data_IF_430600851027
#
_entry.id   IF_430600851027
#
_cell.length_a   1.000
_cell.length_b   1.000
_cell.length_c   1.000
_cell.angle_alpha   90.00
_cell.angle_beta   90.00
_cell.angle_gamma   90.00
#
_symmetry.space_group_name_H-M   'P 1'
#
loop_
_entity.id
_entity.type
_entity.pdbx_description
1 polymer ?
#
# COMPACT_ATOMS: atom_id res chain seq x y z
N UNK A 1 -7.74 -14.65 10.61
CA UNK A 1 -8.10 -15.10 11.39
C UNK A 1 -9.40 -14.69 11.73
N UNK A 2 -10.13 -13.43 11.35
CA UNK A 2 -11.57 -12.98 11.73
C UNK A 2 -12.56 -13.60 9.56
N UNK A 3 -11.55 -14.04 9.21
CA UNK A 3 -12.45 -14.43 7.62
C UNK A 3 -12.72 -13.28 6.69
N UNK A 4 -12.47 -11.89 6.95
CA UNK A 4 -12.62 -11.13 5.88
C UNK A 4 -12.40 -11.50 4.65
N UNK A 5 -13.11 -10.99 4.07
CA UNK A 5 -13.12 -11.00 2.51
C UNK A 5 -12.10 -9.41 1.48
N UNK A 6 -12.92 -8.56 2.26
CA UNK A 6 -12.07 -7.41 2.09
C UNK A 6 -12.00 -6.32 3.23
N UNK A 7 -10.78 -5.84 3.28
CA UNK A 7 -10.33 -5.26 4.41
C UNK A 7 -11.06 -3.99 4.51
N UNK A 8 -11.75 -3.48 3.59
CA UNK A 8 -12.28 -1.96 3.15
C UNK A 8 -13.78 -2.46 3.28
N UNK A 9 -14.53 -3.20 3.56
CA UNK A 9 -15.90 -3.45 3.61
C UNK A 9 -16.17 -3.87 5.12
N UNK A 10 -16.01 -3.44 5.87
CA UNK A 10 -16.50 -4.25 7.43
C UNK A 10 -17.54 -3.39 8.02
N UNK A 11 -18.17 -4.42 8.54
CA UNK A 11 -19.75 -3.93 9.77
C UNK A 11 -19.16 -3.28 11.05
N UNK A 12 -19.62 -3.06 11.85
CA UNK A 12 -19.45 -2.77 12.93
C UNK A 12 -18.78 -3.77 13.57
N UNK A 13 -19.13 -5.04 13.72
CA UNK A 13 -18.88 -5.96 14.62
C UNK A 13 -17.49 -6.46 14.22
N UNK A 14 -17.69 -6.41 12.67
CA UNK A 14 -15.89 -6.34 11.93
C UNK A 14 -15.04 -5.30 12.52
N UNK A 15 -15.62 -4.32 12.82
CA UNK A 15 -14.69 -2.96 13.18
C UNK A 15 -14.11 -3.57 14.64
N UNK A 16 -14.64 -3.50 15.49
CA UNK A 16 -14.92 -3.51 16.83
C UNK A 16 -14.05 -5.16 17.18
N UNK A 17 -14.20 -5.77 16.45
CA UNK A 17 -13.40 -6.91 16.25
C UNK A 17 -11.29 -7.24 16.25
N UNK A 18 -11.36 -5.86 14.71
CA UNK A 18 -10.33 -5.49 14.59
C UNK A 18 -9.75 -4.72 15.21
N UNK A 19 -10.46 -3.75 16.02
CA UNK A 19 -9.88 -2.66 16.74
C UNK A 19 -9.50 -3.33 17.93
N UNK A 20 -10.06 -4.55 18.83
CA UNK A 20 -9.66 -5.18 20.08
C UNK A 20 -8.69 -5.64 20.05
N UNK A 21 -8.26 -6.41 18.34
CA UNK A 21 -6.90 -6.81 18.44
C UNK A 21 -5.72 -5.81 17.93
N UNK A 22 -6.39 -4.66 17.66
CA UNK A 22 -5.18 -3.55 17.48
C UNK A 22 -4.89 -3.18 19.20
N UNK A 23 -5.70 -2.72 20.10
CA UNK A 23 -5.41 -2.85 21.47
C UNK A 23 -4.30 -3.91 22.33
N UNK A 24 -4.99 -4.86 21.78
CA UNK A 24 -3.82 -6.19 22.21
C UNK A 24 -2.62 -5.39 21.67
N UNK A 25 -2.26 -5.57 20.69
CA UNK A 25 -1.30 -5.39 19.53
C UNK A 25 -0.69 -4.02 20.36
N UNK A 26 -1.27 -2.82 20.97
CA UNK A 26 -0.25 -1.64 21.13
C UNK A 26 0.42 -2.01 22.62
N UNK A 27 -0.24 -3.29 23.34
CA UNK A 27 0.91 -3.24 24.42
C UNK A 27 1.99 -3.93 24.55
N UNK A 28 2.16 -4.95 23.51
CA UNK A 28 3.58 -5.39 23.07
C UNK A 28 4.01 -4.88 21.98
N UNK A 29 4.00 -3.82 21.62
CA UNK A 29 4.70 -3.21 19.81
C UNK A 29 5.69 -2.13 20.90
N UNK A 30 6.49 -1.95 20.06
CA UNK A 30 7.42 -0.54 20.20
C UNK A 30 6.88 1.11 19.43
N UNK A 31 6.40 0.70 18.48
CA UNK A 31 5.89 1.92 18.06
C UNK A 31 5.06 2.02 16.99
N UNK A 32 3.95 2.73 16.67
CA UNK A 32 3.27 3.18 14.96
C UNK A 32 3.94 4.00 13.96
N UNK A 33 4.55 4.03 13.03
CA UNK A 33 5.33 4.66 12.51
C UNK A 33 4.44 4.89 11.81
N UNK A 34 4.27 7.04 11.26
CA UNK A 34 3.29 7.33 10.84
C UNK A 34 4.76 8.30 9.60
N UNK A 35 5.93 8.32 9.42
CA UNK A 35 6.44 8.88 8.68
C UNK A 35 8.01 7.82 8.54
N UNK A 36 8.10 7.93 6.99
CA UNK A 36 9.28 7.14 6.39
C UNK A 36 10.31 7.23 7.14
N UNK A 37 10.98 8.94 7.62
CA UNK A 37 12.12 8.79 8.27
C UNK A 37 11.87 8.07 9.34
N UNK A 38 11.09 8.24 10.49
CA UNK A 38 11.08 7.16 11.56
C UNK A 38 11.50 5.87 11.33
N UNK A 39 10.68 5.25 10.51
CA UNK A 39 10.56 3.69 10.23
C UNK A 39 12.32 3.40 9.97
N UNK A 40 12.74 4.36 9.28
CA UNK A 40 13.91 4.14 8.37
C UNK A 40 14.99 3.92 9.50
N UNK A 41 15.02 4.87 9.89
CA UNK A 41 15.58 5.10 11.58
C UNK A 41 15.38 3.99 12.83
N UNK A 42 14.59 3.92 12.59
CA UNK A 42 14.55 2.77 13.95
C UNK A 42 14.65 1.33 13.48
N UNK A 43 14.33 0.95 12.10
CA UNK A 43 15.03 -0.39 11.85
C UNK A 43 16.83 -0.34 11.32
N UNK A 44 17.20 0.73 10.80
CA UNK A 44 18.92 1.41 10.88
C UNK A 44 19.36 1.46 12.16
N UNK A 45 18.84 2.06 13.24
CA UNK A 45 19.26 1.79 14.63
C UNK A 45 18.97 0.45 15.49
N UNK A 46 18.45 -0.82 14.67
CA UNK A 46 18.15 -1.82 15.50
C UNK A 46 16.93 -1.96 16.77
N UNK A 47 16.49 -0.93 16.70
CA UNK A 47 15.18 -0.33 17.51
C UNK A 47 14.27 -1.46 17.24
N UNK A 48 13.72 -1.35 15.70
CA UNK A 48 13.06 -2.67 15.03
C UNK A 48 13.55 -3.40 14.65
N UNK A 49 13.41 -4.71 14.94
CA UNK A 49 13.56 -6.15 14.13
C UNK A 49 12.55 -6.41 13.10
N UNK A 50 11.20 -6.74 13.67
CA UNK A 50 9.82 -6.73 12.90
C UNK A 50 9.06 -5.79 12.88
N UNK A 51 8.58 -5.07 11.59
CA UNK A 51 7.50 -3.90 11.41
C UNK A 51 7.07 -3.97 10.36
N UNK A 52 5.94 -3.05 9.97
CA UNK A 52 5.94 -3.23 8.55
C UNK A 52 6.40 -2.02 7.97
N UNK A 53 6.30 -2.16 6.33
CA UNK A 53 7.39 -1.35 6.03
C UNK A 53 6.63 -1.40 4.06
N UNK A 54 6.94 -0.10 3.84
CA UNK A 54 7.02 0.20 1.78
C UNK A 54 8.40 -0.64 1.82
N UNK A 55 8.55 -1.39 0.75
CA UNK A 55 9.27 -1.85 -0.07
C UNK A 55 10.57 -1.45 -0.27
N UNK A 56 10.65 0.25 -0.73
CA UNK A 56 11.42 1.07 -1.21
C UNK A 56 12.37 1.49 0.61
N UNK A 57 11.67 1.46 1.61
CA UNK A 57 12.27 2.18 2.70
C UNK A 57 13.02 0.72 3.34
N UNK A 58 13.11 -0.29 2.81
CA UNK A 58 14.19 -1.31 2.86
C UNK A 58 15.90 -0.80 2.67
N UNK A 59 15.75 -0.34 1.41
CA UNK A 59 16.82 0.18 0.97
C UNK A 59 17.46 1.15 1.54
N UNK A 60 16.83 2.19 1.88
CA UNK A 60 17.33 3.31 3.04
C UNK A 60 17.57 2.96 4.34
N UNK A 61 17.03 1.84 4.62
CA UNK A 61 17.47 1.52 5.81
C UNK A 61 18.93 0.87 5.96
N UNK A 62 19.34 0.38 4.57
CA UNK A 62 20.90 0.18 4.87
C UNK A 62 21.06 -0.96 5.73
N UNK A 63 20.23 -2.02 5.86
CA UNK A 63 20.61 -2.80 6.98
C UNK A 63 21.10 -4.09 5.93
N UNK A 64 22.43 -5.10 5.51
CA UNK A 64 22.01 -5.86 4.62
C UNK A 64 21.36 -7.41 4.94
N UNK A 65 20.66 -7.65 6.17
CA UNK A 65 19.91 -8.61 6.47
C UNK A 65 18.77 -8.22 6.51
N UNK A 66 18.29 -7.03 6.13
CA UNK A 66 16.47 -6.92 6.40
C UNK A 66 16.17 -7.37 5.17
N UNK A 67 14.69 -8.22 5.50
CA UNK A 67 14.41 -8.70 4.04
C UNK A 67 13.01 -8.63 4.27
N UNK A 68 12.01 -8.16 3.49
CA UNK A 68 10.24 -7.98 3.28
C UNK A 68 10.32 -8.96 2.92
N UNK A 69 8.94 -9.39 3.57
CA UNK A 69 7.64 -10.64 2.97
C UNK A 69 6.26 -10.24 2.89
N UNK A 70 5.59 -10.78 2.37
CA UNK A 70 4.23 -10.83 2.45
C UNK A 70 3.95 -11.88 3.32
N UNK A 71 2.95 -11.46 4.52
CA UNK A 71 2.11 -11.82 5.33
C UNK A 71 1.09 -12.79 4.83
N UNK A 72 1.18 -14.28 5.07
CA UNK A 72 -0.23 -14.91 4.81
C UNK A 72 -1.50 -14.63 4.93
N UNK A 73 -1.76 -13.35 5.45
CA UNK A 73 -3.10 -12.72 5.12
C UNK A 73 -3.38 -11.77 4.17
N UNK A 74 -2.16 -11.60 3.56
CA UNK A 74 -1.76 -10.07 2.52
C UNK A 74 -1.46 -9.51 2.90
N UNK A 75 -1.83 -8.11 2.17
CA UNK A 75 -1.12 -6.99 2.38
C UNK A 75 -2.07 -5.95 1.84
N UNK A 76 -1.89 -4.83 2.61
CA UNK A 76 -2.52 -3.41 1.39
C UNK A 76 -1.95 -2.76 0.69
N UNK A 77 -2.41 -2.77 -0.27
CA UNK A 77 -1.44 -1.38 -1.84
C UNK A 77 -2.16 -0.50 -2.42
N UNK A 78 -1.76 0.61 -2.52
CA UNK A 78 -2.33 1.80 -3.80
C UNK A 78 -1.83 1.69 -5.18
N UNK A 79 -1.89 2.86 -5.90
CA UNK A 79 -2.04 3.22 -7.23
C UNK A 79 -1.79 4.16 -7.03
N UNK A 80 -0.72 5.19 -7.67
CA UNK A 80 -0.22 6.87 -7.81
C UNK A 80 -1.26 6.40 -9.50
N UNK A 81 -1.72 7.81 -9.49
CA UNK A 81 -2.72 8.16 -10.44
C UNK A 81 -2.26 9.90 -11.53
N UNK A 82 -2.23 10.05 -12.54
CA UNK A 82 -2.36 10.88 -13.36
C UNK A 82 -4.01 11.64 -12.92
N UNK A 83 -4.20 12.86 -12.29
CA UNK A 83 -5.60 13.21 -12.59
C UNK A 83 -5.64 14.42 -13.11
N UNK A 84 -6.57 14.44 -14.00
CA UNK A 84 -6.83 15.41 -14.91
C UNK A 84 -7.92 16.80 -14.21
N UNK A 85 -7.15 18.03 -13.84
CA UNK A 85 -8.79 18.60 -13.62
C UNK A 85 -9.71 19.04 -14.10
N UNK A 86 -10.68 18.85 -14.08
CA UNK A 86 -11.98 19.22 -14.32
C UNK A 86 -12.04 21.00 -15.17
N UNK A 87 -11.35 22.07 -14.56
CA UNK A 87 -11.20 23.17 -14.88
C UNK A 87 -9.85 23.45 -16.13
N UNK A 88 -9.19 22.51 -16.37
CA UNK A 88 -8.20 22.99 -17.23
C UNK A 88 -8.43 23.46 -18.49
N UNK A 89 -8.04 24.62 -18.84
CA UNK A 89 -7.88 24.69 -20.64
C UNK A 89 -7.20 24.05 -21.56
N UNK A 90 -6.01 23.05 -20.70
CA UNK A 90 -5.16 22.56 -21.78
C UNK A 90 -5.20 20.87 -21.30
N UNK A 91 -6.31 20.32 -21.61
CA UNK A 91 -6.78 18.92 -21.96
C UNK A 91 -5.79 18.50 -23.08
N UNK A 92 -5.57 18.29 -24.06
CA UNK A 92 -4.94 17.71 -24.66
C UNK A 92 -3.12 17.81 -24.23
N UNK A 93 -3.03 18.85 -23.66
CA UNK A 93 -1.39 18.41 -23.00
C UNK A 93 -1.47 17.77 -21.83
N UNK A 94 -2.43 17.90 -20.99
CA UNK A 94 -2.53 16.48 -19.73
C UNK A 94 -2.60 15.00 -20.97
N UNK A 95 -3.47 14.98 -21.91
CA UNK A 95 -3.38 13.70 -22.63
C UNK A 95 -1.91 13.11 -22.82
N UNK A 96 -1.49 14.41 -23.48
CA UNK A 96 -0.09 14.14 -23.89
C UNK A 96 0.90 14.00 -22.82
N UNK A 97 0.89 14.39 -21.75
CA UNK A 97 1.31 13.82 -20.91
C UNK A 97 1.63 12.13 -20.37
N UNK A 98 0.25 12.30 -20.28
CA UNK A 98 -0.35 11.20 -19.71
C UNK A 98 -0.10 9.79 -20.48
N UNK A 99 0.24 10.07 -22.01
CA UNK A 99 0.90 9.41 -22.54
C UNK A 99 2.43 8.92 -22.64
N UNK A 100 2.84 10.04 -22.95
CA UNK A 100 3.99 10.02 -22.51
C UNK A 100 4.62 9.35 -21.43
N UNK A 101 3.87 9.84 -20.29
CA UNK A 101 4.38 9.02 -19.13
C UNK A 101 3.58 7.35 -18.96
N UNK A 102 3.00 7.10 -19.79
CA UNK A 102 2.24 5.27 -19.71
C UNK A 102 3.53 4.62 -20.46
N UNK A 103 4.66 5.28 -21.45
CA UNK A 103 5.45 4.70 -22.18
C UNK A 103 6.45 3.58 -21.98
N UNK A 104 6.67 2.47 -21.88
CA UNK A 104 7.57 1.70 -20.99
C UNK A 104 8.57 2.38 -20.63
N UNK A 105 9.13 2.66 -21.29
CA UNK A 105 10.87 3.23 -20.64
C UNK A 105 10.51 4.44 -19.56
N UNK A 106 9.52 5.47 -19.60
CA UNK A 106 9.55 6.65 -19.11
C UNK A 106 9.01 6.22 -17.39
N UNK A 107 7.09 5.33 -17.86
CA UNK A 107 6.64 4.86 -16.51
C UNK A 107 7.76 3.85 -15.73
N UNK A 108 8.51 3.20 -16.52
CA UNK A 108 9.65 2.49 -15.93
C UNK A 108 10.72 3.09 -14.70
N UNK A 109 11.33 4.25 -15.57
CA UNK A 109 12.21 5.28 -15.08
C UNK A 109 11.39 5.79 -14.01
N UNK A 110 10.51 6.08 -13.88
CA UNK A 110 9.44 6.81 -12.51
C UNK A 110 9.05 5.79 -11.58
N UNK A 111 8.79 4.73 -11.84
CA UNK A 111 8.84 3.21 -10.71
C UNK A 111 10.31 3.22 -9.91
N UNK A 112 11.14 2.64 -10.73
CA UNK A 112 12.88 2.85 -10.64
C UNK A 112 12.86 3.72 -9.45
N UNK A 113 12.47 5.43 -9.79
CA UNK A 113 13.27 6.51 -8.90
C UNK A 113 12.52 6.17 -7.78
N UNK A 114 10.94 5.99 -7.62
CA UNK A 114 9.74 5.95 -6.50
C UNK A 114 10.15 4.61 -6.16
N UNK A 115 10.23 3.61 -6.04
CA UNK A 115 10.35 2.44 -5.58
C UNK A 115 9.13 1.88 -5.54
N UNK A 116 8.84 1.44 -6.60
CA UNK A 116 7.65 0.60 -6.95
C UNK A 116 7.71 0.09 -7.90
N UNK A 117 6.42 -0.85 -8.45
CA UNK A 117 6.10 -1.86 -9.66
C UNK A 117 5.57 -0.51 -10.96
N UNK A 118 6.37 -0.52 -11.87
CA UNK A 118 5.79 -0.20 -12.74
C UNK A 118 4.67 -0.54 -13.65
N UNK A 119 3.58 0.28 -13.65
CA UNK A 119 2.01 -0.11 -14.24
C UNK A 119 2.28 -1.01 -15.94
N UNK A 120 3.32 0.07 -16.58
CA UNK A 120 3.75 -0.87 -17.77
C UNK A 120 4.92 -1.63 -17.83
N UNK A 121 4.25 -2.83 -17.48
CA UNK A 121 5.16 -4.36 -17.56
C UNK A 121 6.40 -4.26 -19.05
N UNK A 122 5.95 -3.74 -20.27
CA UNK A 122 7.04 -3.89 -20.84
C UNK A 122 8.46 -3.39 -20.61
N UNK A 123 8.16 -2.42 -19.63
CA UNK A 123 9.66 -2.47 -18.86
C UNK A 123 10.72 -3.27 -18.47
N UNK A 124 10.10 -4.44 -17.98
CA UNK A 124 10.37 -5.59 -17.19
C UNK A 124 11.87 -5.96 -17.98
N UNK A 125 11.54 -6.07 -19.13
CA UNK A 125 12.29 -6.74 -20.51
C UNK A 125 13.22 -6.20 -20.88
N UNK A 126 13.62 -4.83 -20.59
CA UNK A 126 14.15 -3.72 -21.77
C UNK A 126 15.61 -3.53 -21.16
N UNK A 127 15.86 -4.27 -20.45
CA UNK A 127 17.60 -5.02 -19.73
C UNK A 127 17.25 -5.52 -18.01
N UNK A 128 18.54 -6.14 -17.61
CA UNK A 128 18.92 -7.21 -16.90
C UNK A 128 18.34 -6.26 -15.54
N UNK A 129 18.76 -4.54 -15.49
CA UNK A 129 18.47 -3.95 -14.38
C UNK A 129 16.89 -3.41 -14.07
N UNK A 130 16.59 -3.57 -15.18
CA UNK A 130 14.89 -3.45 -14.94
C UNK A 130 14.43 -4.88 -14.94
N UNK A 131 14.66 -5.67 -15.26
CA UNK A 131 14.23 -7.32 -14.68
C UNK A 131 14.00 -7.43 -13.28
N UNK A 132 15.07 -6.65 -13.22
CA UNK A 132 15.73 -6.77 -11.45
C UNK A 132 14.87 -6.12 -10.38
N UNK A 133 14.62 -4.94 -10.93
CA UNK A 133 13.59 -3.97 -10.35
C UNK A 133 12.41 -4.65 -10.60
N UNK A 134 12.02 -5.24 -11.44
CA UNK A 134 10.78 -5.80 -11.62
C UNK A 134 10.11 -6.87 -10.80
N UNK A 135 11.37 -8.02 -10.51
CA UNK A 135 11.12 -8.99 -9.53
C UNK A 135 11.19 -8.42 -8.13
N UNK A 136 12.20 -7.42 -7.88
CA UNK A 136 12.08 -7.00 -6.51
C UNK A 136 10.64 -6.19 -6.38
N UNK A 137 9.93 -5.62 -6.95
CA UNK A 137 8.87 -5.31 -6.88
C UNK A 137 7.39 -5.98 -7.32
N UNK A 138 7.91 -7.41 -7.56
CA UNK A 138 6.70 -8.12 -7.96
C UNK A 138 6.14 -7.77 -8.83
N UNK A 139 6.35 -7.20 -10.15
CA UNK A 139 5.69 -6.16 -11.08
C UNK A 139 4.68 -7.23 -12.29
N UNK A 140 5.39 -8.60 -12.04
CA UNK A 140 5.08 -9.47 -13.04
C UNK A 140 4.09 -10.31 -12.30
N UNK A 141 3.99 -10.43 -11.14
CA UNK A 141 3.78 -11.80 -10.07
C UNK A 141 2.01 -11.58 -9.91
N UNK A 142 1.32 -12.27 -10.88
CA UNK A 142 0.15 -12.44 -10.35
C UNK A 142 -0.37 -13.02 -8.70
N UNK A 143 0.44 -14.16 -8.32
CA UNK A 143 0.19 -15.32 -7.37
C UNK A 143 0.25 -13.48 -5.70
N UNK A 144 1.21 -12.81 -6.35
CA UNK A 144 1.75 -11.97 -4.91
C UNK A 144 0.32 -10.82 -5.14
N UNK A 145 0.23 -10.20 -6.05
CA UNK A 145 -1.15 -9.13 -6.52
C UNK A 145 -2.39 -9.67 -6.15
N UNK A 146 -2.65 -10.94 -6.09
CA UNK A 146 -3.77 -11.58 -5.79
C UNK A 146 -4.11 -11.54 -3.66
N UNK A 147 -2.82 -11.50 -3.05
CA UNK A 147 -2.83 -11.18 -1.95
C UNK A 147 -3.24 -9.34 -1.42
N UNK A 148 -2.71 -8.73 -2.30
CA UNK A 148 -2.70 -7.27 -2.40
C UNK A 148 -3.94 -6.91 -2.27
N UNK A 149 -4.83 -6.09 -1.40
CA UNK A 149 -5.81 -5.41 -1.42
C UNK A 149 -5.69 -4.16 -1.63
N UNK A 150 -6.03 -3.59 -2.89
CA UNK A 150 -6.11 -2.17 -3.52
C UNK A 150 -6.52 -1.51 -2.27
N UNK A 151 -6.14 -0.45 -2.09
CA UNK A 151 -6.95 1.16 -0.83
C UNK A 151 -8.26 1.42 -1.25
N UNK A 152 -9.24 1.17 -0.71
CA UNK A 152 -10.49 1.53 -0.55
C UNK A 152 -10.86 2.77 0.31
N UNK A 153 -11.51 3.79 0.22
CA UNK A 153 -12.42 4.39 1.28
C UNK A 153 -13.73 3.79 1.67
N UNK A 154 -13.42 3.28 2.64
CA UNK A 154 -14.53 2.94 3.29
C UNK A 154 -15.36 4.13 3.79
N UNK A 155 -16.99 3.20 3.00
CA UNK A 155 -18.19 4.14 3.23
C UNK A 155 -19.17 3.00 3.81
N UNK A 156 -20.38 3.78 4.06
CA UNK A 156 -21.65 3.15 4.74
C UNK A 156 -22.16 1.74 3.75
N UNK A 157 -22.29 2.34 3.05
CA UNK A 157 -22.52 0.97 1.60
C UNK A 157 -21.35 -0.24 1.50
N UNK A 158 -21.01 -0.90 2.11
CA UNK A 158 -20.18 -2.33 1.61
C UNK A 158 -19.70 -2.17 -0.08
N UNK A 159 -18.49 -2.01 0.22
CA UNK A 159 -17.97 -1.94 -1.63
C UNK A 159 -17.74 -3.16 -1.97
N UNK A 160 -17.77 -4.24 -1.05
CA UNK A 160 -17.85 -5.80 -1.56
C UNK A 160 -19.34 -5.87 -1.91
N UNK A 161 -19.96 -4.99 -2.27
CA UNK A 161 -21.40 -5.41 -2.60
C UNK A 161 -22.52 -5.92 -2.28
N UNK A 162 -22.49 -6.21 -0.49
CA UNK A 162 -22.91 -6.89 0.15
C UNK A 162 -24.23 -5.64 0.80
N UNK A 163 -25.76 -5.86 0.37
CA UNK A 163 -27.01 -5.24 0.43
C UNK A 163 -27.39 -5.30 2.01
N UNK A 164 -27.19 -6.04 2.33
CA UNK A 164 -28.03 -6.60 4.05
C UNK A 164 -27.21 -6.16 5.25
N UNK A 165 -26.40 -5.13 5.44
CA UNK A 165 -25.61 -5.01 6.32
C UNK A 165 -24.76 -3.59 6.09
N UNK A 166 -24.91 -2.88 6.73
CA UNK A 166 -24.08 -1.40 6.70
C UNK A 166 -22.63 -1.32 7.54
N UNK A 167 -21.97 -1.21 6.62
CA UNK A 167 -20.35 -1.06 6.49
C UNK A 167 -19.86 -0.09 7.53
N UNK A 168 -19.36 0.11 7.86
CA UNK A 168 -18.39 1.11 8.71
C UNK A 168 -17.63 2.29 7.32
N UNK A 169 -18.02 3.59 7.67
CA UNK A 169 -17.22 4.75 6.85
C UNK A 169 -15.91 4.95 7.73
N UNK A 170 -15.25 5.97 6.66
CA UNK A 170 -13.36 5.94 7.13
C UNK A 170 -13.59 7.28 8.32
N UNK A 171 -14.66 7.69 8.45
CA UNK A 171 -14.43 8.53 9.77
C UNK A 171 -14.92 7.94 10.84
N UNK A 172 -15.42 6.69 11.06
CA UNK A 172 -15.85 5.66 11.98
C UNK A 172 -14.52 4.67 12.53
N UNK A 173 -14.22 4.56 11.06
CA UNK A 173 -12.41 4.17 11.37
C UNK A 173 -11.23 5.15 11.74
N UNK A 174 -11.82 6.32 11.59
CA UNK A 174 -10.67 7.29 12.09
C UNK A 174 -10.50 7.29 13.88
N UNK A 175 -12.01 7.63 13.95
CA UNK A 175 -12.60 7.55 15.45
C UNK A 175 -12.02 6.09 16.45
N UNK A 176 -12.10 5.04 15.84
CA UNK A 176 -12.11 3.82 16.43
C UNK A 176 -10.46 3.97 16.25
N UNK A 177 -9.74 4.01 15.29
CA UNK A 177 -8.31 4.35 15.47
C UNK A 177 -7.71 5.03 16.52
N UNK A 178 -7.79 6.33 17.21
CA UNK A 178 -7.97 7.10 17.94
C UNK A 178 -7.96 6.79 18.82
N UNK A 179 -8.98 5.51 19.29
CA UNK A 179 -9.03 4.73 20.61
C UNK A 179 -7.82 3.74 21.14
N UNK A 180 -7.10 3.70 19.89
CA UNK A 180 -6.11 2.43 20.03
C UNK A 180 -5.18 3.32 20.36
N UNK A 181 -4.28 4.62 19.78
CA UNK A 181 -3.14 5.36 20.14
C UNK A 181 -3.26 5.64 21.44
N UNK A 182 -4.57 6.25 22.23
CA UNK A 182 -4.90 6.26 23.47
C UNK A 182 -4.33 8.20 23.30
#
# INVERSE_FOLDING_TARGET
ELGIQNPYALDQKQLDAAIALLKQQNTIIGEYWSDAVAQITSFAGGNTVVGTSWEILRKFAAKPNLKTTLPIEGSTGWYDSWLVSSKTKNVNCAYAWMDYTSTASVNGAIAMNFGMAPANTAFCASSAMAQAHCDEFAAEDEEFWKKVAPWTTPIETCVDGRKDVKCTSFQEWTNAWATVKG
#
